data_IF_428741098684
#
_entry.id   IF_428741098684
#
_cell.length_a   1.000
_cell.length_b   1.000
_cell.length_c   1.000
_cell.angle_alpha   90.00
_cell.angle_beta   90.00
_cell.angle_gamma   90.00
#
_symmetry.space_group_name_H-M   'P 1'
#
loop_
_entity.id
_entity.type
_entity.pdbx_description
1 polymer ?
#
# COMPACT_ATOMS: atom_id res chain seq x y z
N UNK A 1 -12.13 8.91 31.72
CA UNK A 1 -12.44 7.47 31.30
C UNK A 1 -11.86 7.19 29.87
N UNK A 2 -10.36 6.53 29.90
CA UNK A 2 -9.75 6.40 29.18
C UNK A 2 -10.77 4.85 28.08
N UNK A 3 -11.71 5.48 27.30
CA UNK A 3 -12.53 4.27 26.73
C UNK A 3 -11.51 3.91 25.96
N UNK A 4 -11.18 3.01 25.37
CA UNK A 4 -10.97 2.13 23.82
C UNK A 4 -9.12 2.37 23.52
N UNK A 5 -8.60 1.45 23.46
CA UNK A 5 -7.30 1.39 22.43
C UNK A 5 -7.15 2.49 21.36
N UNK A 6 -6.77 3.77 21.89
CA UNK A 6 -6.43 4.58 20.35
C UNK A 6 -5.59 4.50 19.67
N UNK A 7 -5.44 5.13 18.75
CA UNK A 7 -4.44 4.56 17.66
C UNK A 7 -3.07 4.51 18.08
N UNK A 8 -2.56 5.14 19.11
CA UNK A 8 -1.79 5.35 19.37
C UNK A 8 -1.19 3.73 19.87
N UNK A 9 -1.96 3.60 20.58
CA UNK A 9 -1.43 1.97 21.12
C UNK A 9 -1.51 0.94 20.28
N UNK A 10 -2.02 0.69 19.31
CA UNK A 10 -2.30 0.09 17.96
C UNK A 10 -0.66 0.14 17.29
N UNK A 11 -0.29 1.47 17.29
CA UNK A 11 0.73 1.75 16.58
C UNK A 11 1.91 0.69 17.57
N UNK A 12 1.50 1.15 18.33
CA UNK A 12 3.20 0.93 19.40
C UNK A 12 2.94 -0.95 19.45
N UNK A 13 1.57 -1.42 19.68
CA UNK A 13 1.51 -2.87 19.48
C UNK A 13 2.11 -3.37 18.11
N UNK A 14 1.85 -2.77 16.91
CA UNK A 14 2.45 -2.46 15.59
C UNK A 14 3.74 -3.01 15.30
N UNK A 15 4.69 -2.03 16.34
CA UNK A 15 6.09 -1.85 16.21
C UNK A 15 6.83 -2.88 17.13
N UNK A 16 5.69 -3.60 18.04
CA UNK A 16 6.75 -4.58 18.48
C UNK A 16 6.42 -5.86 18.00
N UNK A 17 5.13 -5.69 17.30
CA UNK A 17 5.19 -6.69 15.92
C UNK A 17 6.40 -6.70 15.26
N UNK A 18 6.51 -5.72 14.47
CA UNK A 18 7.29 -5.56 13.74
C UNK A 18 8.77 -5.70 14.14
N UNK A 19 8.94 -5.75 15.50
CA UNK A 19 10.41 -5.84 15.56
C UNK A 19 10.85 -7.60 15.81
N UNK A 20 10.04 -8.34 16.42
CA UNK A 20 9.68 -9.70 16.65
C UNK A 20 9.52 -10.17 15.41
N UNK A 21 8.73 -9.83 14.46
CA UNK A 21 8.59 -10.48 13.44
C UNK A 21 9.60 -10.16 12.01
N UNK A 22 9.42 -8.85 12.14
CA UNK A 22 10.40 -8.31 11.15
C UNK A 22 9.36 -7.45 9.96
N UNK A 23 9.59 -6.67 9.49
CA UNK A 23 8.82 -6.15 8.51
C UNK A 23 8.69 -7.09 7.03
N UNK A 24 9.47 -7.30 6.89
CA UNK A 24 9.74 -8.50 5.66
C UNK A 24 9.09 -9.56 5.65
N UNK A 25 8.62 -10.35 6.77
CA UNK A 25 7.38 -11.56 7.26
C UNK A 25 6.08 -10.68 7.21
N UNK A 26 5.79 -9.53 7.54
CA UNK A 26 4.36 -9.34 7.80
C UNK A 26 4.47 -8.47 5.89
N UNK A 27 5.41 -8.30 5.29
CA UNK A 27 5.01 -8.28 3.94
C UNK A 27 5.16 -9.51 2.74
N UNK A 28 5.36 -10.32 3.43
CA UNK A 28 5.55 -11.63 2.71
C UNK A 28 4.08 -11.81 2.82
N UNK A 29 3.14 -12.28 3.85
CA UNK A 29 1.79 -12.83 4.36
C UNK A 29 1.18 -11.76 3.96
N UNK A 30 1.34 -10.28 3.56
CA UNK A 30 0.48 -9.19 3.31
C UNK A 30 0.35 -9.47 1.75
N UNK A 31 0.77 -9.59 1.27
CA UNK A 31 0.99 -10.15 -0.37
C UNK A 31 0.66 -11.22 -0.61
N UNK A 32 0.64 -12.20 0.07
CA UNK A 32 -0.28 -13.52 -0.23
C UNK A 32 -1.55 -13.21 -0.05
N UNK A 33 -1.74 -13.07 1.30
CA UNK A 33 -3.38 -12.57 1.37
C UNK A 33 -4.06 -11.55 0.57
N UNK A 34 -3.22 -10.69 0.23
CA UNK A 34 -3.65 -9.40 -0.90
C UNK A 34 -4.26 -10.54 -1.98
N UNK A 35 -3.32 -10.96 -2.58
CA UNK A 35 -3.14 -12.16 -3.82
C UNK A 35 -4.64 -12.51 -3.70
N UNK A 36 -4.51 -13.22 -2.34
CA UNK A 36 -5.95 -14.11 -2.37
C UNK A 36 -7.23 -13.12 -2.08
N UNK A 37 -7.16 -12.21 -1.43
CA UNK A 37 -8.47 -10.95 -1.16
C UNK A 37 -8.86 -10.30 -2.73
N UNK A 38 -7.43 -10.31 -3.40
CA UNK A 38 -7.86 -9.75 -5.04
C UNK A 38 -8.63 -10.83 -6.05
N UNK A 39 -8.44 -11.89 -6.21
CA UNK A 39 -8.88 -13.10 -6.54
C UNK A 39 -9.97 -13.18 -6.08
N UNK A 40 -10.23 -13.12 -4.55
CA UNK A 40 -11.89 -13.31 -4.18
C UNK A 40 -12.58 -12.73 -4.71
N UNK A 41 -11.98 -11.06 -4.49
CA UNK A 41 -12.81 -9.88 -5.20
C UNK A 41 -13.46 -10.04 -6.20
N UNK A 42 -12.30 -10.40 -7.00
CA UNK A 42 -12.82 -10.69 -8.66
C UNK A 42 -13.65 -11.92 -8.85
N UNK A 43 -13.89 -12.90 -8.15
CA UNK A 43 -14.72 -13.91 -8.49
C UNK A 43 -16.12 -13.47 -8.04
N UNK A 44 -16.09 -12.71 -7.09
CA UNK A 44 -17.44 -12.05 -6.36
C UNK A 44 -17.97 -10.51 -7.42
N UNK A 45 -16.93 -10.08 -8.08
CA UNK A 45 -17.58 -8.98 -9.14
C UNK A 45 -17.69 -9.61 -10.46
N UNK A 46 -17.53 -10.50 -10.88
CA UNK A 46 -17.52 -11.32 -12.35
C UNK A 46 -18.84 -12.09 -12.21
N UNK A 47 -19.83 -11.95 -13.05
CA UNK A 47 -20.90 -12.64 -13.02
C UNK A 47 -20.38 -14.04 -13.75
N UNK A 48 -20.27 -15.53 -14.38
CA UNK A 48 -19.60 -16.16 -14.76
C UNK A 48 -19.70 -15.77 -16.30
N UNK A 49 -18.39 -14.68 -16.64
CA UNK A 49 -18.04 -14.74 -18.38
C UNK A 49 -16.40 -15.92 -18.15
N UNK A 50 -16.84 -16.51 -19.10
CA UNK A 50 -15.55 -17.04 -19.05
C UNK A 50 -14.24 -16.08 -19.71
N UNK A 51 -13.34 -15.82 -18.73
CA UNK A 51 -12.60 -14.88 -19.21
C UNK A 51 -10.93 -15.87 -19.89
N UNK A 52 -10.88 -15.64 -21.19
CA UNK A 52 -10.11 -16.26 -21.63
C UNK A 52 -9.09 -14.93 -22.64
N UNK A 53 -8.71 -13.92 -21.65
CA UNK A 53 -7.32 -13.31 -21.95
C UNK A 53 -6.10 -13.66 -21.24
N UNK A 54 -4.82 -14.25 -22.34
CA UNK A 54 -3.62 -14.53 -21.70
C UNK A 54 -2.89 -13.34 -20.49
N UNK A 55 -2.49 -14.22 -20.33
CA UNK A 55 -1.31 -12.76 -18.98
C UNK A 55 -0.52 -12.14 -19.66
N UNK A 56 -0.68 -10.53 -19.43
CA UNK A 56 -0.07 -9.83 -20.00
C UNK A 56 1.56 -9.75 -19.13
N UNK A 57 2.31 -10.49 -19.38
CA UNK A 57 3.99 -10.22 -18.91
C UNK A 57 4.10 -8.53 -18.44
N UNK A 58 4.20 -8.52 -16.92
CA UNK A 58 4.24 -6.81 -16.64
C UNK A 58 6.14 -7.31 -16.68
N UNK A 59 6.84 -6.76 -17.36
CA UNK A 59 7.99 -6.29 -17.59
C UNK A 59 8.56 -5.26 -17.32
N UNK A 60 8.12 -4.74 -15.75
CA UNK A 60 8.87 -3.22 -15.04
C UNK A 60 10.16 -3.62 -14.27
N UNK A 61 11.25 -3.48 -15.16
CA UNK A 61 12.73 -2.91 -15.20
C UNK A 61 12.58 -1.72 -15.10
N UNK A 62 13.62 -1.35 -13.94
CA UNK A 62 13.94 0.03 -13.38
C UNK A 62 13.26 1.51 -13.81
N UNK A 63 13.33 2.09 -12.42
CA UNK A 63 13.81 2.90 -12.41
C UNK A 63 13.88 3.94 -10.64
N UNK A 64 15.07 3.96 -10.21
CA UNK A 64 15.47 4.16 -8.61
C UNK A 64 17.04 4.66 -8.69
N UNK A 65 17.85 5.70 -8.57
CA UNK A 65 17.06 6.52 -7.68
C UNK A 65 17.37 8.15 -8.02
N UNK A 66 16.11 9.17 -7.15
CA UNK A 66 17.07 9.81 -6.16
C UNK A 66 16.36 11.31 -6.48
N UNK A 67 16.64 12.33 -5.49
CA UNK A 67 15.22 12.60 -4.87
C UNK A 67 15.18 14.52 -5.37
N UNK A 68 14.28 15.14 -4.90
CA UNK A 68 13.52 16.75 -4.80
C UNK A 68 13.49 17.04 -3.63
N UNK A 69 14.19 17.11 -2.06
CA UNK A 69 13.45 18.30 -1.28
C UNK A 69 13.72 19.14 -1.88
N UNK A 70 13.31 20.71 -0.99
CA UNK A 70 13.56 21.94 -1.13
C UNK A 70 12.71 22.41 -2.39
N UNK A 71 12.55 23.82 -2.08
CA UNK A 71 12.01 25.05 -1.26
C UNK A 71 10.65 25.84 -1.66
N UNK A 72 9.92 25.71 -0.62
CA UNK A 72 9.03 27.03 -0.40
C UNK A 72 9.83 28.84 -0.75
N UNK A 73 8.42 29.18 -1.46
CA UNK A 73 7.98 30.57 -1.27
C UNK A 73 7.40 31.91 -1.96
N UNK A 74 6.84 32.52 -2.03
CA UNK A 74 6.11 33.39 -2.44
C UNK A 74 5.32 33.71 -3.71
N UNK A 75 4.23 33.97 -3.72
CA UNK A 75 3.29 35.01 -3.33
C UNK A 75 3.49 36.79 -4.49
N UNK A 76 3.36 37.17 -5.62
CA UNK A 76 2.45 38.15 -6.21
C UNK A 76 1.94 37.99 -7.05
N UNK A 77 0.22 38.15 -7.63
CA UNK A 77 -0.68 39.54 -7.43
C UNK A 77 0.18 40.51 -8.37
N UNK A 78 -0.84 41.00 -8.92
CA UNK A 78 -0.59 42.08 -10.07
C UNK A 78 -0.09 42.50 -11.41
N UNK A 79 -0.40 42.66 -12.36
CA UNK A 79 -1.02 43.54 -12.91
C UNK A 79 -1.62 42.91 -14.36
N UNK A 80 -3.12 43.90 -14.55
CA UNK A 80 -3.70 43.85 -16.00
C UNK A 80 -3.50 45.50 -16.04
#
# INVERSE_FOLDING_TARGET
MFGGIGWGELIIILVILLLIFGPSRLGDLGSALGKGIKGFKKSLKEPDEIDVTPPKEENKQIDSPEPKASEKTAKKEETG
#
